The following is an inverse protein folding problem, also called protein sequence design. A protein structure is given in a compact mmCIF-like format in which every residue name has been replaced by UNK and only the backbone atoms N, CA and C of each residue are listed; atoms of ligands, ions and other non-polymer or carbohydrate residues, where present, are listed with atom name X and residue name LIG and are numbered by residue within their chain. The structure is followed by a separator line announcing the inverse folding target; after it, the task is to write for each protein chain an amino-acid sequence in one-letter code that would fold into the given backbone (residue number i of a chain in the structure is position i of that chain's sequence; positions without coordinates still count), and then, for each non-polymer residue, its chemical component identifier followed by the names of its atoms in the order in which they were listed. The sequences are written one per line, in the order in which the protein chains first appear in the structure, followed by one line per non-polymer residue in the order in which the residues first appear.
data_IF_965031497639
#
_entry.id   IF_965031497639
#
_cell.length_a   1.000
_cell.length_b   1.000
_cell.length_c   1.000
_cell.angle_alpha   90.00
_cell.angle_beta   90.00
_cell.angle_gamma   90.00
#
_symmetry.space_group_name_H-M   'P 1'
#
loop_
_entity.id
_entity.type
_entity.pdbx_description
1 polymer ?
#
# COMPACT_ATOMS: atom_id res chain seq x y z
N UNK A 1 -57.06 -5.75 55.19
CA UNK A 1 -56.42 -5.76 54.20
C UNK A 1 -55.38 -5.73 54.24
N UNK A 2 -54.93 -6.85 53.24
CA UNK A 2 -53.66 -8.11 53.33
C UNK A 2 -52.83 -7.65 52.00
N UNK A 3 -51.65 -6.66 52.19
CA UNK A 3 -51.29 -6.62 50.62
C UNK A 3 -50.22 -7.84 50.62
N UNK A 4 -50.01 -7.92 49.60
CA UNK A 4 -49.16 -8.93 48.91
C UNK A 4 -47.69 -8.34 48.14
N UNK A 5 -46.48 -8.24 48.78
CA UNK A 5 -45.77 -7.95 47.81
C UNK A 5 -45.21 -8.91 47.14
N UNK A 6 -44.93 -9.01 46.01
CA UNK A 6 -45.08 -9.54 44.50
C UNK A 6 -43.46 -9.31 44.80
N UNK A 7 -42.25 -10.23 44.77
CA UNK A 7 -41.19 -10.29 44.54
C UNK A 7 -40.80 -10.65 43.39
N UNK A 8 -40.11 -9.21 42.27
CA UNK A 8 -39.48 -9.96 41.23
C UNK A 8 -38.12 -10.86 40.96
N UNK A 9 -38.24 -12.30 40.63
CA UNK A 9 -36.59 -12.08 40.97
C UNK A 9 -36.05 -12.49 38.63
N UNK A 10 -35.08 -11.13 39.35
CA UNK A 10 -34.92 -10.90 37.95
C UNK A 10 -33.41 -12.33 37.27
N UNK A 11 -33.66 -13.08 36.88
CA UNK A 11 -32.32 -13.88 36.38
C UNK A 11 -31.45 -13.09 35.18
N UNK A 12 -30.60 -13.28 35.63
CA UNK A 12 -29.39 -12.64 34.79
C UNK A 12 -28.67 -13.74 34.32
N UNK A 13 -28.97 -13.74 33.03
CA UNK A 13 -28.47 -14.90 32.20
C UNK A 13 -26.80 -14.30 31.87
N UNK A 14 -25.95 -15.29 32.03
CA UNK A 14 -24.72 -14.70 31.75
C UNK A 14 -24.06 -15.03 30.75
N UNK A 15 -24.27 -15.01 29.66
CA UNK A 15 -23.94 -15.13 27.96
C UNK A 15 -22.36 -15.27 28.30
N UNK A 16 -22.05 -16.46 28.47
CA UNK A 16 -20.40 -16.91 28.04
C UNK A 16 -20.02 -17.04 27.24
N UNK A 17 -19.60 -15.41 25.76
CA UNK A 17 -18.95 -15.92 24.68
C UNK A 17 -17.95 -16.48 24.69
N UNK A 18 -18.11 -17.83 24.05
CA UNK A 18 -16.35 -18.90 24.18
C UNK A 18 -15.66 -17.99 22.93
N UNK A 19 -14.58 -17.12 23.47
CA UNK A 19 -13.43 -16.38 22.75
C UNK A 19 -12.82 -17.54 22.12
N UNK A 20 -13.27 -17.73 20.78
CA UNK A 20 -12.09 -19.06 20.11
C UNK A 20 -11.12 -18.66 19.48
N UNK A 21 -9.60 -19.02 19.97
CA UNK A 21 -8.42 -18.07 19.41
C UNK A 21 -8.94 -18.11 18.46
N UNK A 22 -8.27 -17.57 17.63
CA UNK A 22 -8.12 -16.82 16.01
C UNK A 22 -6.74 -17.55 15.68
N UNK A 23 -6.67 -18.98 15.38
CA UNK A 23 -5.29 -19.34 15.14
C UNK A 23 -5.20 -18.41 13.71
N UNK A 24 -4.73 -17.17 13.59
CA UNK A 24 -4.50 -16.78 12.18
C UNK A 24 -2.77 -17.29 12.14
N UNK A 25 -2.40 -17.89 11.55
CA UNK A 25 -1.03 -17.79 10.97
C UNK A 25 -0.32 -16.27 10.92
N UNK A 26 0.44 -16.05 11.51
CA UNK A 26 1.18 -14.81 11.89
C UNK A 26 1.18 -14.48 10.51
N UNK A 27 0.34 -13.22 9.66
CA UNK A 27 0.53 -12.86 8.74
C UNK A 27 2.10 -12.21 8.64
N UNK A 28 2.72 -12.53 7.47
CA UNK A 28 3.96 -11.87 7.22
C UNK A 28 3.39 -10.20 7.04
N UNK A 29 4.34 -9.80 8.26
CA UNK A 29 4.29 -8.22 7.93
C UNK A 29 5.35 -7.75 7.35
N UNK A 30 5.70 -7.72 6.10
CA UNK A 30 6.32 -7.13 5.24
C UNK A 30 5.82 -7.03 3.89
N UNK A 31 6.91 -6.58 2.58
CA UNK A 31 6.44 -5.76 1.46
C UNK A 31 7.12 -7.42 0.12
N UNK A 32 5.97 -7.53 -0.48
CA UNK A 32 6.27 -8.18 -1.64
C UNK A 32 6.40 -6.75 -2.66
N UNK A 33 6.94 -7.35 -3.75
CA UNK A 33 7.08 -6.61 -5.21
C UNK A 33 6.35 -7.71 -6.05
N UNK A 34 5.24 -6.76 -6.70
CA UNK A 34 4.41 -7.78 -7.60
C UNK A 34 5.42 -7.93 -8.81
N UNK A 35 5.22 -9.21 -9.62
CA UNK A 35 5.21 -9.78 -10.79
C UNK A 35 4.26 -9.97 -11.59
N UNK A 36 4.38 -8.87 -12.71
CA UNK A 36 3.40 -8.95 -13.80
C UNK A 36 3.90 -9.10 -15.37
N UNK A 37 2.69 -9.79 -15.98
CA UNK A 37 3.17 -9.74 -17.37
C UNK A 37 2.59 -8.65 -18.10
N UNK A 38 3.36 -8.60 -19.70
CA UNK A 38 2.83 -7.65 -20.14
C UNK A 38 4.44 -6.60 -21.07
N UNK A 39 5.45 -7.59 -20.65
CA UNK A 39 6.59 -7.14 -20.93
C UNK A 39 7.43 -5.44 -20.12
N UNK A 40 6.82 -4.91 -19.30
CA UNK A 40 7.18 -4.15 -17.91
C UNK A 40 8.72 -4.75 -17.51
N UNK A 41 9.79 -4.13 -16.80
CA UNK A 41 10.78 -4.61 -16.41
C UNK A 41 9.64 -4.55 -14.44
N UNK A 42 9.29 -5.44 -14.39
CA UNK A 42 8.67 -5.29 -13.06
C UNK A 42 9.98 -5.46 -11.79
N UNK A 43 10.85 -6.38 -12.09
CA UNK A 43 12.04 -6.50 -11.49
C UNK A 43 13.63 -5.57 -11.69
N UNK A 44 13.44 -4.40 -11.84
CA UNK A 44 14.08 -3.12 -11.73
C UNK A 44 13.82 -2.99 -10.14
N UNK A 45 15.45 -2.50 -10.13
CA UNK A 45 15.92 -2.05 -8.70
C UNK A 45 15.81 -3.12 -7.70
N UNK A 46 15.85 -3.89 -7.42
CA UNK A 46 15.34 -5.00 -6.57
C UNK A 46 15.66 -4.55 -4.80
N UNK A 47 16.91 -3.68 -4.79
CA UNK A 47 17.11 -3.20 -3.26
C UNK A 47 16.19 -2.19 -2.88
N UNK A 48 15.06 -1.83 -3.94
CA UNK A 48 14.27 -0.27 -3.35
C UNK A 48 13.55 -0.86 -2.05
N UNK A 49 13.11 -1.62 -2.14
CA UNK A 49 12.10 -2.45 -0.68
C UNK A 49 12.68 -2.98 0.33
N UNK A 50 13.96 -3.40 -0.03
CA UNK A 50 14.71 -3.73 1.75
C UNK A 50 15.18 -2.65 2.11
N UNK A 51 15.61 -0.99 1.46
CA UNK A 51 15.98 -0.23 1.89
C UNK A 51 14.89 0.82 2.38
N UNK A 52 13.89 0.97 1.64
CA UNK A 52 12.65 1.35 2.61
C UNK A 52 12.58 0.57 4.05
N UNK A 53 12.22 -0.60 4.18
CA UNK A 53 12.05 -1.35 4.94
C UNK A 53 13.36 -0.88 6.10
N UNK A 54 14.45 -0.41 5.73
CA UNK A 54 15.64 -0.48 6.72
C UNK A 54 15.22 0.81 7.28
N UNK A 55 14.81 1.93 6.41
CA UNK A 55 14.55 3.21 6.77
C UNK A 55 13.51 3.10 7.79
N UNK A 56 12.94 2.46 6.90
CA UNK A 56 11.24 2.80 8.07
C UNK A 56 11.37 1.90 9.41
N UNK A 57 12.33 0.94 9.68
CA UNK A 57 12.36 0.29 10.96
C UNK A 57 13.09 1.46 11.60
N UNK A 58 13.96 1.76 11.39
CA UNK A 58 14.76 2.75 11.50
C UNK A 58 14.79 4.41 12.31
N UNK A 59 13.44 5.22 11.75
CA UNK A 59 12.54 5.58 12.36
C UNK A 59 11.06 5.41 13.06
N UNK A 60 10.65 4.30 12.65
CA UNK A 60 9.18 4.20 12.89
C UNK A 60 9.54 3.20 14.52
N UNK A 61 10.50 2.73 14.47
CA UNK A 61 10.68 1.51 15.38
C UNK A 61 9.72 0.32 15.25
N UNK A 62 10.23 -0.29 13.93
CA UNK A 62 9.50 -1.23 13.74
C UNK A 62 10.61 -2.54 13.08
N UNK A 63 9.87 -3.79 12.71
CA UNK A 63 10.43 -4.76 12.44
C UNK A 63 10.46 -5.66 11.49
N UNK A 64 10.22 -4.60 9.71
CA UNK A 64 9.41 -5.50 8.66
C UNK A 64 11.03 -6.18 8.19
N UNK A 65 10.32 -7.43 7.81
CA UNK A 65 11.64 -8.23 6.98
C UNK A 65 12.84 -7.37 6.16
N UNK A 66 13.66 -7.07 5.94
CA UNK A 66 14.29 -6.39 4.45
C UNK A 66 15.12 -7.21 3.54
N UNK A 67 14.09 -8.68 2.94
CA UNK A 67 14.08 -9.05 2.20
C UNK A 67 13.39 -8.89 1.00
N UNK A 68 13.65 -8.80 0.11
CA UNK A 68 12.59 -8.52 -1.41
C UNK A 68 11.92 -9.73 -1.55
N UNK A 69 10.37 -10.11 -1.17
CA UNK A 69 9.50 -10.76 -1.54
C UNK A 69 8.97 -10.37 -3.01
N UNK A 70 8.79 -11.23 -3.62
CA UNK A 70 8.05 -11.17 -5.17
C UNK A 70 6.93 -12.41 -4.83
N UNK A 71 5.94 -11.50 -5.47
CA UNK A 71 4.67 -12.14 -5.77
C UNK A 71 3.73 -11.94 -7.13
N UNK A 72 3.19 -13.07 -7.64
CA UNK A 72 2.47 -12.47 -8.41
C UNK A 72 0.89 -12.37 -8.04
N UNK A 73 0.31 -12.23 -9.00
CA UNK A 73 -1.21 -11.91 -8.53
C UNK A 73 -2.20 -12.87 -8.54
N UNK A 74 -1.53 -14.16 -9.34
CA UNK A 74 -1.86 -15.28 -9.27
C UNK A 74 -1.68 -16.27 -8.20
N UNK A 75 -0.87 -15.74 -7.45
CA UNK A 75 -0.19 -16.52 -6.43
C UNK A 75 -1.11 -16.46 -5.02
N UNK A 76 -1.32 -17.61 -4.08
CA UNK A 76 -2.04 -17.32 -3.20
C UNK A 76 -0.67 -16.55 -1.78
N UNK A 77 -0.08 -16.94 -1.97
CA UNK A 77 1.23 -15.85 -1.25
C UNK A 77 0.50 -14.21 -1.13
N UNK A 78 0.01 -13.85 -2.42
CA UNK A 78 -0.48 -12.49 -2.38
C UNK A 78 -1.02 -12.15 -0.88
N UNK A 79 -1.88 -13.07 -0.58
CA UNK A 79 -2.98 -12.35 1.00
C UNK A 79 -1.77 -12.79 2.31
N UNK A 80 -0.59 -13.05 1.58
CA UNK A 80 0.25 -13.25 2.76
C UNK A 80 0.69 -11.92 3.25
N UNK A 81 0.73 -10.46 2.42
CA UNK A 81 1.02 -9.41 2.05
C UNK A 81 0.16 -8.28 2.18
N UNK A 82 0.52 -7.55 3.16
CA UNK A 82 -0.67 -6.36 3.74
C UNK A 82 -0.07 -5.21 2.63
N UNK A 83 1.52 -5.42 1.85
CA UNK A 83 1.86 -4.00 1.33
C UNK A 83 2.72 -4.81 -0.20
N UNK A 84 1.63 -4.47 -1.06
CA UNK A 84 2.42 -5.16 -2.57
C UNK A 84 3.06 -3.92 -3.24
N UNK A 85 3.96 -3.80 -4.07
CA UNK A 85 4.26 -2.87 -4.27
C UNK A 85 4.61 -2.91 -6.01
N UNK A 86 4.70 -2.08 -6.67
CA UNK A 86 4.45 -2.23 -8.28
C UNK A 86 5.22 -1.27 -9.72
N UNK A 87 6.40 -1.46 -9.81
CA UNK A 87 6.50 -0.16 -10.64
C UNK A 87 7.70 -1.06 -11.72
N UNK A 88 7.93 -0.18 -12.74
CA UNK A 88 8.58 -0.88 -13.85
C UNK A 88 7.88 0.29 -15.34
N UNK A 89 9.18 0.23 -16.42
CA UNK A 89 8.61 0.75 -17.45
C UNK A 89 7.83 -0.12 -18.44
N UNK A 90 6.97 0.35 -18.87
CA UNK A 90 6.10 -0.69 -20.08
C UNK A 90 4.71 -0.88 -19.74
N UNK A 91 4.08 -2.10 -20.22
CA UNK A 91 3.57 -2.51 -20.34
C UNK A 91 2.96 -3.77 -19.02
N UNK A 92 1.68 -3.33 -18.30
CA UNK A 92 0.92 -4.26 -17.41
C UNK A 92 0.25 -4.91 -18.08
N UNK A 93 0.08 -5.95 -17.81
CA UNK A 93 -1.09 -6.48 -18.59
C UNK A 93 -1.36 -7.65 -17.45
N UNK A 94 -2.51 -7.95 -16.63
CA UNK A 94 -3.33 -8.69 -15.67
C UNK A 94 -3.97 -9.87 -16.39
N UNK A 95 -4.10 -11.38 -15.68
CA UNK A 95 -4.97 -11.95 -16.20
C UNK A 95 -6.44 -11.82 -15.58
N UNK A 96 -7.28 -12.51 -15.77
CA UNK A 96 -8.82 -12.40 -15.55
C UNK A 96 -8.80 -12.55 -13.95
N UNK A 97 -7.75 -14.12 -13.92
CA UNK A 97 -8.08 -14.54 -12.26
C UNK A 97 -7.05 -13.40 -11.46
N UNK A 98 -6.03 -13.09 -11.62
CA UNK A 98 -5.05 -12.19 -11.44
C UNK A 98 -5.81 -10.83 -11.05
N UNK A 99 -6.83 -10.42 -11.94
CA UNK A 99 -7.70 -9.25 -11.85
C UNK A 99 -8.70 -9.06 -10.89
N UNK A 100 -9.17 -10.71 -10.04
CA UNK A 100 -10.12 -11.09 -9.38
C UNK A 100 -9.29 -11.35 -7.81
N UNK A 101 -8.31 -11.61 -7.91
CA UNK A 101 -7.46 -11.97 -7.23
C UNK A 101 -7.16 -10.80 -6.39
N UNK A 102 -6.40 -9.76 -7.10
CA UNK A 102 -6.25 -8.47 -6.93
C UNK A 102 -7.23 -7.68 -6.27
N UNK A 103 -8.63 -7.68 -6.61
CA UNK A 103 -9.68 -7.07 -6.12
C UNK A 103 -10.07 -7.93 -4.66
N UNK A 104 -10.07 -9.34 -4.62
CA UNK A 104 -10.34 -9.87 -3.90
C UNK A 104 -9.35 -9.42 -2.42
N UNK A 105 -8.38 -9.34 -2.40
CA UNK A 105 -6.83 -8.92 -1.96
C UNK A 105 -7.23 -7.55 -1.20
N UNK A 106 -7.52 -6.36 -2.25
CA UNK A 106 -7.86 -5.32 -1.41
C UNK A 106 -8.70 -5.24 -1.05
N UNK A 107 -9.85 -5.75 -1.16
CA UNK A 107 -11.19 -5.32 -0.79
C UNK A 107 -11.09 -5.91 1.45
N UNK A 108 -9.83 -7.33 1.48
CA UNK A 108 -9.50 -7.68 2.77
C UNK A 108 -8.44 -7.40 3.94
N UNK A 109 -8.10 -5.96 3.12
CA UNK A 109 -7.32 -4.96 3.55
C UNK A 109 -5.78 -4.74 2.90
N UNK A 110 -5.81 -5.13 1.79
CA UNK A 110 -4.20 -5.16 1.13
C UNK A 110 -4.13 -4.20 0.62
N UNK A 111 -3.10 -3.32 0.16
CA UNK A 111 -2.68 -2.44 0.29
C UNK A 111 -1.96 -2.42 -1.10
N UNK A 112 -2.06 -2.01 -2.43
CA UNK A 112 -1.03 -1.91 -3.70
C UNK A 112 -0.72 -0.22 -3.56
N UNK A 113 0.39 -0.22 -3.84
CA UNK A 113 1.65 0.95 -4.26
C UNK A 113 2.02 1.16 -5.03
N UNK A 114 1.55 1.77 -6.35
CA UNK A 114 2.20 1.97 -7.76
C UNK A 114 2.70 2.96 -8.06
N UNK A 115 3.79 2.62 -8.63
CA UNK A 115 5.10 4.40 -8.82
C UNK A 115 5.19 4.06 -10.17
N UNK A 116 4.98 4.82 -11.05
CA UNK A 116 5.35 4.91 -12.50
C UNK A 116 6.67 5.29 -12.53
N UNK A 117 7.93 4.55 -12.71
CA UNK A 117 8.92 4.75 -13.33
C UNK A 117 9.16 4.95 -14.41
N UNK A 118 8.31 4.83 -15.95
CA UNK A 118 8.35 5.85 -17.03
C UNK A 118 7.52 5.11 -18.00
N UNK A 119 6.47 5.41 -18.16
CA UNK A 119 5.65 4.73 -19.27
C UNK A 119 4.42 3.42 -18.99
N UNK A 120 4.12 3.26 -18.03
CA UNK A 120 3.03 2.51 -17.03
C UNK A 120 1.99 3.08 -16.86
N UNK A 121 1.90 4.45 -16.95
CA UNK A 121 0.61 5.21 -16.85
C UNK A 121 -0.52 4.32 -17.56
N UNK A 122 -0.61 4.31 -19.25
CA UNK A 122 -1.34 3.72 -19.48
C UNK A 122 -2.06 2.90 -19.11
N UNK A 123 -1.18 1.69 -19.35
CA UNK A 123 -1.04 0.13 -19.23
C UNK A 123 -1.59 0.06 -17.51
N UNK A 124 -1.09 0.72 -16.36
CA UNK A 124 -1.84 0.55 -14.69
C UNK A 124 -2.99 1.13 -15.00
N UNK A 125 -3.20 2.23 -15.50
CA UNK A 125 -4.91 3.04 -15.52
C UNK A 125 -5.89 1.95 -16.10
N UNK A 126 -5.32 1.06 -17.07
CA UNK A 126 -6.13 0.46 -17.86
C UNK A 126 -6.60 -0.71 -16.82
N UNK A 127 -5.22 -1.56 -16.18
CA UNK A 127 -5.48 -2.95 -15.83
C UNK A 127 -6.31 -2.31 -14.05
N UNK A 128 -5.59 -1.25 -13.51
CA UNK A 128 -6.43 -1.16 -12.42
C UNK A 128 -8.06 -0.64 -12.38
N UNK A 129 -8.19 -0.01 -13.44
CA UNK A 129 -9.93 0.15 -13.95
C UNK A 129 -10.61 -1.33 -14.02
N UNK A 130 -9.84 -2.36 -14.68
CA UNK A 130 -10.73 -3.74 -14.49
C UNK A 130 -10.55 -4.24 -13.29
N UNK A 131 -9.92 -4.17 -12.48
CA UNK A 131 -10.00 -4.77 -10.58
C UNK A 131 -10.53 -3.90 -10.40
N UNK A 132 -11.41 -2.47 -10.26
CA UNK A 132 -12.33 -2.00 -9.89
C UNK A 132 -13.31 -1.03 -11.32
N UNK A 133 -13.84 -1.55 -11.87
CA UNK A 133 -14.86 -1.09 -12.98
C UNK A 133 -15.58 0.22 -11.99
N UNK A 134 -16.08 0.14 -10.78
CA UNK A 134 -16.90 1.00 -10.36
C UNK A 134 -16.23 2.39 -9.85
N UNK A 135 -14.88 2.22 -9.43
CA UNK A 135 -13.92 2.96 -8.93
C UNK A 135 -13.33 3.77 -9.77
N UNK A 136 -12.89 4.86 -9.59
CA UNK A 136 -11.95 5.67 -10.09
C UNK A 136 -10.90 6.04 -9.70
N UNK A 137 -9.63 6.33 -10.16
CA UNK A 137 -8.22 6.99 -9.27
C UNK A 137 -8.31 8.20 -9.34
N UNK A 138 -9.02 8.84 -7.75
CA UNK A 138 -9.67 10.22 -7.12
C UNK A 138 -7.51 11.16 -7.45
N UNK A 139 -7.50 12.29 -7.55
CA UNK A 139 -6.09 12.92 -6.94
C UNK A 139 -6.02 13.36 -5.64
N UNK A 140 -4.94 13.05 -4.89
CA UNK A 140 -5.10 13.04 -3.60
C UNK A 140 -4.35 14.36 -3.92
N UNK A 141 -4.30 15.35 -3.36
CA UNK A 141 -3.55 16.89 -3.02
C UNK A 141 -3.33 16.68 -1.65
N UNK A 142 -1.95 17.54 -1.08
CA UNK A 142 -1.33 17.33 -0.13
C UNK A 142 -2.19 18.00 1.31
N UNK A 143 -3.31 18.17 1.34
CA UNK A 143 -4.05 17.88 2.70
C UNK A 143 -4.57 16.95 2.80
N UNK A 144 -4.52 16.08 1.76
CA UNK A 144 -4.50 14.34 1.92
C UNK A 144 -4.07 13.78 3.69
N UNK A 145 -4.23 13.22 4.35
CA UNK A 145 -3.23 13.15 5.70
C UNK A 145 -1.82 12.37 5.44
N UNK A 146 -2.06 11.37 4.30
CA UNK A 146 -0.84 10.60 4.40
C UNK A 146 0.19 11.84 4.03
N UNK A 147 0.44 12.91 3.12
CA UNK A 147 1.06 13.96 2.97
C UNK A 147 1.71 14.18 4.20
N UNK A 148 1.10 13.96 5.61
CA UNK A 148 1.61 14.82 6.87
C UNK A 148 1.54 14.16 7.36
N UNK A 149 1.34 12.53 7.69
CA UNK A 149 1.23 11.98 9.05
C UNK A 149 2.18 11.27 9.29
N UNK A 150 3.55 11.63 8.90
CA UNK A 150 5.13 11.35 9.80
C UNK A 150 5.76 12.86 9.36
N UNK A 151 6.42 12.65 8.43
CA UNK A 151 6.75 14.34 7.92
C UNK A 151 6.66 14.72 7.37
N UNK A 152 6.84 16.08 7.08
CA UNK A 152 5.86 17.11 6.44
C UNK A 152 5.63 17.14 5.16
N UNK A 153 4.85 17.03 4.06
CA UNK A 153 4.72 17.07 2.71
C UNK A 153 3.22 17.67 1.94
N UNK A 154 3.73 19.12 3.16
CA UNK A 154 2.03 20.34 2.62
C UNK A 154 2.45 20.60 1.44
N UNK A 155 4.01 20.91 0.82
CA UNK A 155 4.00 21.15 -0.73
C UNK A 155 3.47 20.71 -1.17
N UNK A 156 3.35 19.43 -1.48
CA UNK A 156 2.90 18.74 -2.21
C UNK A 156 3.82 17.01 -2.23
N UNK A 157 3.63 16.51 -3.34
CA UNK A 157 4.37 15.50 -3.74
C UNK A 157 5.85 15.55 -4.39
N UNK A 158 7.23 14.79 -3.69
CA UNK A 158 8.35 15.35 -4.09
C UNK A 158 8.30 15.05 -5.38
N UNK A 159 9.24 15.89 -6.32
CA UNK A 159 9.47 15.01 -7.77
C UNK A 159 11.26 14.52 -7.78
N UNK A 160 11.09 13.23 -7.93
CA UNK A 160 12.78 12.79 -7.90
C UNK A 160 13.07 12.48 -9.00
N UNK A 161 12.62 11.99 -10.16
CA UNK A 161 13.29 12.35 -11.60
C UNK A 161 12.11 12.71 -12.49
N UNK A 162 12.86 13.66 -13.98
CA UNK A 162 12.03 14.61 -14.59
C UNK A 162 11.62 13.29 -15.71
N UNK A 163 10.44 12.87 -16.36
CA UNK A 163 10.04 12.35 -17.30
C UNK A 163 9.60 13.33 -19.05
N UNK A 164 8.13 13.80 -18.38
CA UNK A 164 7.64 14.91 -19.64
C UNK A 164 7.50 15.97 -18.86
N UNK A 165 7.96 16.42 -18.40
CA UNK A 165 8.19 17.81 -17.39
C UNK A 165 6.51 18.34 -16.85
N UNK A 166 5.94 17.31 -16.38
CA UNK A 166 4.90 17.55 -15.88
C UNK A 166 4.98 17.92 -14.15
N UNK A 167 3.80 18.57 -13.53
CA UNK A 167 4.06 18.15 -12.41
C UNK A 167 3.49 16.42 -11.39
N UNK A 168 4.35 16.25 -10.30
CA UNK A 168 3.80 15.03 -9.98
C UNK A 168 2.85 15.13 -9.32
N UNK A 169 1.86 14.13 -9.64
CA UNK A 169 0.75 13.70 -9.24
C UNK A 169 0.81 12.23 -8.27
N UNK A 170 -0.20 12.13 -7.48
CA UNK A 170 -0.72 10.82 -6.35
C UNK A 170 -2.11 10.60 -6.68
N UNK A 171 -2.80 9.31 -6.49
CA UNK A 171 -3.87 9.18 -7.14
C UNK A 171 -4.19 8.04 -6.38
N UNK A 172 -5.97 7.56 -5.46
CA UNK A 172 -5.79 7.09 -4.64
C UNK A 172 -7.66 6.40 -4.93
N UNK A 173 -7.71 4.90 -4.94
CA UNK A 173 -8.45 4.14 -4.78
C UNK A 173 -8.99 3.92 -3.51
N UNK A 174 -10.68 4.34 -3.25
CA UNK A 174 -10.48 4.03 -1.78
C UNK A 174 -12.26 2.64 -2.00
N UNK A 175 -12.16 1.81 -0.53
CA UNK A 175 -13.19 1.14 -0.29
C UNK A 175 -14.48 2.38 0.14
N UNK A 176 -15.59 1.70 -0.05
CA UNK A 176 -16.89 2.37 0.58
C UNK A 176 -16.70 2.74 2.37
N UNK A 177 -15.63 2.35 3.28
CA UNK A 177 -15.32 2.81 4.40
C UNK A 177 -14.94 4.08 4.19
N UNK A 178 -14.03 4.38 2.51
CA UNK A 178 -12.95 5.50 3.27
C UNK A 178 -11.50 5.22 3.13
N UNK A 179 -11.24 3.70 3.46
CA UNK A 179 -9.84 3.45 3.07
C UNK A 179 -9.04 3.43 1.87
N UNK A 180 -7.88 3.52 2.11
CA UNK A 180 -7.09 4.42 0.82
C UNK A 180 -7.13 2.47 0.47
N UNK A 181 -6.97 1.79 -0.43
CA UNK A 181 -6.84 0.55 -0.98
C UNK A 181 -5.72 0.86 -2.58
N UNK A 182 -5.43 1.57 -2.96
CA UNK A 182 -4.23 1.80 -3.76
C UNK A 182 -4.16 3.36 -3.45
N UNK A 183 -2.75 2.92 -3.87
CA UNK A 183 -1.47 4.48 -4.15
C UNK A 183 -0.74 4.56 -5.33
N UNK A 184 -1.33 5.34 -6.26
CA UNK A 184 -0.56 5.32 -7.60
C UNK A 184 0.25 6.72 -7.70
N UNK A 185 1.47 6.93 -8.03
CA UNK A 185 2.31 8.13 -8.02
C UNK A 185 2.81 7.82 -9.36
N UNK A 186 2.92 8.92 -10.51
CA UNK A 186 3.04 9.58 -11.05
C UNK A 186 3.80 10.59 -11.79
N UNK A 187 4.55 10.67 -12.67
CA UNK A 187 5.53 11.83 -12.86
C UNK A 187 6.71 11.89 -11.44
N UNK A 188 7.10 11.31 -11.05
CA UNK A 188 7.76 11.52 -10.12
C UNK A 188 8.69 10.38 -9.58
N UNK A 189 8.92 9.42 -9.72
CA UNK A 189 9.74 8.42 -9.46
C UNK A 189 10.37 8.22 -8.10
N UNK A 190 9.63 8.26 -6.89
CA UNK A 190 9.86 7.95 -5.34
C UNK A 190 10.84 6.85 -5.31
N UNK A 191 10.27 5.39 -6.32
CA UNK A 191 10.78 4.58 -5.85
C UNK A 191 12.31 4.66 -6.00
N UNK A 192 12.48 5.43 -7.30
CA UNK A 192 13.90 5.41 -7.97
C UNK A 192 15.22 5.75 -6.57
N UNK A 193 14.13 6.76 -6.17
CA UNK A 193 14.89 7.46 -4.69
C UNK A 193 15.01 6.92 -3.34
N UNK A 194 14.68 5.30 -3.25
CA UNK A 194 14.83 4.44 -2.66
C UNK A 194 15.54 3.00 -2.71
N UNK A 195 16.37 3.18 -4.00
CA UNK A 195 17.73 2.97 -4.98
C UNK A 195 18.81 2.93 -3.68
N UNK A 196 19.79 2.06 -4.27
CA UNK A 196 21.57 2.50 -3.89
C UNK A 196 21.81 3.74 -4.33
N UNK A 197 22.53 4.39 -3.82
CA UNK A 197 23.33 5.49 -4.01
C UNK A 197 24.05 5.63 -5.22
N UNK A 198 24.48 4.21 -5.71
CA UNK A 198 25.21 4.04 -7.04
C UNK A 198 24.47 3.78 -8.08
N UNK A 199 23.15 3.49 -7.66
CA UNK A 199 22.04 3.05 -9.18
C UNK A 199 21.45 4.48 -9.91
N UNK A 200 21.12 5.20 -9.34
CA UNK A 200 20.76 6.55 -10.31
C UNK A 200 21.77 7.51 -9.76
N UNK A 201 22.22 7.44 -8.75
CA UNK A 201 23.65 8.65 -8.57
C UNK A 201 22.60 9.95 -7.91
N UNK A 202 21.56 9.69 -7.53
CA UNK A 202 20.65 10.93 -6.98
C UNK A 202 21.73 11.33 -5.79
N UNK A 203 21.30 13.09 -5.45
CA UNK A 203 21.49 14.08 -4.41
C UNK A 203 21.20 12.81 -3.42
N UNK A 204 22.15 13.38 -2.12
CA UNK A 204 22.06 12.75 -1.00
C UNK A 204 20.22 13.15 -0.59
N UNK A 205 20.28 14.53 -0.95
CA UNK A 205 19.03 15.16 -0.45
C UNK A 205 17.64 14.49 -1.01
N UNK A 206 17.96 14.72 -1.99
CA UNK A 206 16.76 13.83 -3.38
C UNK A 206 15.98 12.79 -2.61
N UNK A 207 17.26 11.46 -2.05
CA UNK A 207 17.00 10.45 -1.81
C UNK A 207 16.15 10.60 -0.20
N UNK A 208 16.83 11.23 0.18
CA UNK A 208 16.30 11.18 1.78
C UNK A 208 15.06 12.08 1.67
N UNK A 209 14.61 12.61 0.86
CA UNK A 209 13.27 13.20 0.50
C UNK A 209 11.98 12.19 0.17
N UNK A 210 12.98 11.04 -0.65
CA UNK A 210 12.20 10.04 -1.62
C UNK A 210 11.88 8.85 -0.08
N UNK A 211 13.11 8.42 0.32
CA UNK A 211 12.75 8.07 1.54
C UNK A 211 11.83 8.00 2.76
N UNK A 212 11.66 9.63 3.16
CA UNK A 212 11.06 10.18 3.71
C UNK A 212 9.25 10.18 3.25
N UNK A 213 8.93 9.91 1.96
CA UNK A 213 7.91 10.12 1.66
C UNK A 213 7.18 8.51 1.39
N UNK A 214 8.06 7.77 1.02
CA UNK A 214 8.08 6.41 1.66
C UNK A 214 7.60 5.65 3.06
N UNK A 215 8.98 6.68 4.06
CA UNK A 215 8.05 6.63 5.19
C UNK A 215 6.80 6.91 6.02
N UNK A 216 6.04 8.35 5.11
CA UNK A 216 5.02 8.51 5.07
C UNK A 216 3.95 7.37 4.78
N UNK A 217 4.31 6.84 3.69
CA UNK A 217 3.29 5.49 2.99
C UNK A 217 2.98 4.52 4.16
N UNK A 218 4.20 4.23 4.61
CA UNK A 218 4.37 2.88 5.47
C UNK A 218 3.54 3.58 6.81
N UNK A 219 3.71 4.36 7.46
CA UNK A 219 3.23 5.15 8.91
C UNK A 219 1.71 4.92 8.36
N UNK A 220 1.22 5.95 7.68
CA UNK A 220 0.03 5.81 6.83
C UNK A 220 -0.82 4.63 7.15
N UNK A 221 -0.40 3.49 6.37
CA UNK A 221 -0.84 1.99 7.05
C UNK A 221 -0.94 1.40 8.24
N UNK A 222 0.22 1.22 8.43
CA UNK A 222 0.01 1.18 10.08
C UNK A 222 -0.25 1.77 11.04
N UNK A 223 -0.78 3.12 10.81
CA UNK A 223 -1.55 3.53 11.75
C UNK A 223 -3.00 3.67 11.47
N UNK A 224 -3.64 3.74 10.30
CA UNK A 224 -5.00 3.16 9.66
C UNK A 224 -5.71 2.05 9.65
N UNK A 225 -4.56 1.19 9.56
CA UNK A 225 -5.43 -0.42 8.82
C UNK A 225 -5.93 -0.55 10.49
#
# INVERSE_FOLDING_TARGET
MKTRFLTLLVASLALCGALYPVTGTAARTGFARMQYDGGGDWYNDPEILPNLARYANSVLNTDFPIDQNVVKASDAKLFDYPFVFITGHGNIRWEDREVENLRNWMLRGGFLYADDDYGMDQSFRREIKRVFPELELVELDSSFPLFTCFYDFSAGLPKIHEHDAKPPQAFGIFDENGRLMCLYTYETNISDGWADPATHKDPPEVRDTALRFGCNIVYYLISRG
#
